data_IF_588807118306
#
_entry.id   IF_588807118306
#
_cell.length_a   1.000
_cell.length_b   1.000
_cell.length_c   1.000
_cell.angle_alpha   90.00
_cell.angle_beta   90.00
_cell.angle_gamma   90.00
#
_symmetry.space_group_name_H-M   'P 1'
#
loop_
_entity.id
_entity.type
_entity.pdbx_description
1 polymer ?
#
# COMPACT_ATOMS: atom_id res chain seq x y z
N UNK A 1 -21.18 -5.56 -34.11
CA UNK A 1 -21.47 -5.84 -32.81
C UNK A 1 -21.04 -4.96 -32.40
N UNK A 2 -22.18 -3.70 -30.59
CA UNK A 2 -21.37 -3.40 -30.03
C UNK A 2 -19.89 -3.75 -29.03
N UNK A 3 -19.22 -3.02 -28.80
CA UNK A 3 -18.54 -3.57 -27.66
C UNK A 3 -19.49 -3.97 -26.26
N UNK A 4 -19.63 -4.99 -25.30
CA UNK A 4 -20.15 -5.84 -24.39
C UNK A 4 -19.29 -5.41 -22.90
N UNK A 5 -19.54 -4.73 -22.16
CA UNK A 5 -19.19 -4.17 -20.65
C UNK A 5 -18.79 -5.67 -20.55
N UNK A 6 -19.91 -6.78 -20.45
CA UNK A 6 -20.18 -7.84 -19.60
C UNK A 6 -18.72 -8.91 -20.09
N UNK A 7 -18.23 -8.74 -21.62
CA UNK A 7 -17.46 -9.44 -22.04
C UNK A 7 -16.08 -8.92 -21.97
N UNK A 8 -15.92 -8.29 -21.86
CA UNK A 8 -14.84 -7.00 -20.86
C UNK A 8 -14.68 -7.85 -19.53
N UNK A 9 -15.30 -7.39 -18.83
CA UNK A 9 -15.23 -8.39 -17.20
C UNK A 9 -14.81 -10.17 -17.43
N UNK A 10 -15.35 -10.41 -18.41
CA UNK A 10 -14.94 -12.33 -18.39
C UNK A 10 -14.08 -12.29 -18.98
N UNK A 11 -13.82 -11.56 -19.89
CA UNK A 11 -12.02 -11.91 -20.51
C UNK A 11 -11.06 -11.25 -19.22
N UNK A 12 -11.17 -10.39 -18.70
CA UNK A 12 -10.45 -9.92 -17.26
C UNK A 12 -10.35 -11.09 -16.29
N UNK A 13 -11.54 -11.33 -16.05
CA UNK A 13 -11.71 -12.91 -14.88
C UNK A 13 -10.40 -14.10 -15.79
N UNK A 14 -10.80 -14.13 -16.79
CA UNK A 14 -9.78 -15.65 -17.65
C UNK A 14 -8.66 -14.93 -17.24
N UNK A 15 -8.13 -14.18 -17.86
CA UNK A 15 -6.94 -13.63 -18.03
C UNK A 15 -6.21 -13.63 -16.06
N UNK A 16 -6.77 -12.76 -14.90
CA UNK A 16 -6.74 -13.13 -13.74
C UNK A 16 -6.31 -14.10 -13.05
N UNK A 17 -7.40 -15.23 -13.00
CA UNK A 17 -7.78 -16.50 -13.27
C UNK A 17 -6.93 -17.56 -13.77
N UNK A 18 -6.19 -17.30 -14.92
CA UNK A 18 -5.61 -18.03 -15.58
C UNK A 18 -5.98 -19.60 -16.33
N UNK A 19 -7.26 -19.33 -15.80
CA UNK A 19 -8.15 -20.66 -15.92
C UNK A 19 -9.38 -20.28 -16.17
N UNK A 20 -10.15 -20.95 -17.41
CA UNK A 20 -11.61 -20.69 -17.92
C UNK A 20 -12.58 -21.14 -16.66
N UNK A 21 -12.53 -22.27 -16.18
CA UNK A 21 -13.32 -23.32 -15.34
C UNK A 21 -12.93 -22.09 -13.97
N UNK A 22 -11.79 -21.86 -13.67
CA UNK A 22 -12.17 -21.40 -12.12
C UNK A 22 -12.80 -19.53 -12.81
N UNK A 23 -12.58 -18.83 -13.61
CA UNK A 23 -13.26 -17.71 -14.05
C UNK A 23 -14.84 -18.22 -14.41
N UNK A 24 -15.12 -19.40 -14.92
CA UNK A 24 -16.70 -19.70 -14.80
C UNK A 24 -17.05 -20.05 -13.36
N UNK A 25 -16.42 -20.80 -12.48
CA UNK A 25 -16.68 -20.43 -10.93
C UNK A 25 -17.02 -19.15 -10.22
N UNK A 26 -16.02 -17.92 -10.71
CA UNK A 26 -15.79 -17.18 -9.96
C UNK A 26 -17.21 -16.13 -10.64
N UNK A 27 -17.54 -16.52 -11.38
CA UNK A 27 -18.47 -15.59 -12.33
C UNK A 27 -20.02 -16.08 -12.04
N UNK A 28 -19.97 -17.30 -11.96
CA UNK A 28 -21.33 -18.45 -11.81
C UNK A 28 -21.95 -18.85 -12.98
N UNK A 29 -21.01 -19.20 -13.84
CA UNK A 29 -21.24 -19.20 -15.33
C UNK A 29 -21.00 -20.53 -15.19
N UNK A 30 -21.53 -21.06 -16.57
CA UNK A 30 -20.62 -22.81 -17.17
C UNK A 30 -19.53 -21.83 -17.90
N UNK A 31 -18.32 -23.13 -18.01
CA UNK A 31 -17.16 -22.79 -18.89
C UNK A 31 -17.40 -22.55 -19.99
N UNK A 32 -18.41 -23.65 -21.19
CA UNK A 32 -18.78 -23.35 -22.16
C UNK A 32 -19.17 -21.50 -22.48
N UNK A 33 -20.23 -21.30 -21.60
CA UNK A 33 -20.11 -20.03 -21.67
C UNK A 33 -19.89 -18.78 -22.10
N UNK A 34 -18.58 -18.56 -20.56
CA UNK A 34 -17.26 -18.24 -20.22
C UNK A 34 -16.54 -17.98 -21.87
N UNK A 35 -16.25 -19.52 -22.30
CA UNK A 35 -15.70 -19.53 -23.60
C UNK A 35 -16.22 -18.95 -25.32
N UNK A 36 -17.16 -18.98 -25.26
CA UNK A 36 -18.11 -18.64 -25.93
C UNK A 36 -17.81 -16.66 -25.84
N UNK A 37 -18.39 -16.32 -24.59
CA UNK A 37 -18.30 -14.78 -24.72
C UNK A 37 -17.05 -14.21 -24.90
N UNK A 38 -15.69 -14.64 -24.62
CA UNK A 38 -14.24 -14.38 -24.64
C UNK A 38 -13.93 -14.24 -26.00
N UNK A 39 -14.48 -15.80 -26.88
CA UNK A 39 -14.51 -16.06 -28.40
C UNK A 39 -15.54 -14.73 -29.33
N UNK A 40 -16.34 -14.35 -28.71
CA UNK A 40 -17.41 -13.31 -28.88
C UNK A 40 -16.34 -11.66 -28.95
N UNK A 41 -16.33 -11.39 -28.38
CA UNK A 41 -15.17 -10.15 -27.54
C UNK A 41 -13.67 -10.49 -28.85
N UNK A 42 -13.00 -11.71 -28.91
CA UNK A 42 -12.27 -12.17 -29.95
C UNK A 42 -12.52 -11.82 -31.23
N UNK A 43 -13.60 -11.76 -31.62
CA UNK A 43 -14.10 -11.96 -33.19
C UNK A 43 -14.53 -10.34 -33.05
N UNK A 44 -15.25 -9.53 -32.56
CA UNK A 44 -15.13 -8.51 -32.34
C UNK A 44 -13.67 -7.48 -32.47
N UNK A 45 -12.95 -8.07 -32.25
CA UNK A 45 -11.55 -7.25 -32.43
C UNK A 45 -11.13 -8.25 -33.32
N UNK A 46 -11.48 -8.82 -33.99
CA UNK A 46 -10.74 -9.39 -35.13
C UNK A 46 -9.46 -10.36 -34.77
N UNK A 47 -9.39 -10.72 -33.37
CA UNK A 47 -7.97 -10.41 -32.70
C UNK A 47 -8.10 -11.82 -31.87
N UNK A 48 -7.30 -13.00 -31.87
CA UNK A 48 -7.19 -13.47 -30.30
C UNK A 48 -6.12 -12.63 -29.23
N UNK A 49 -7.15 -12.74 -28.07
CA UNK A 49 -6.99 -12.10 -26.60
C UNK A 49 -6.23 -13.19 -25.80
N UNK A 50 -6.34 -13.98 -26.18
CA UNK A 50 -5.90 -15.30 -25.37
C UNK A 50 -5.15 -16.63 -25.65
N UNK A 51 -3.70 -16.85 -25.43
CA UNK A 51 -3.12 -17.57 -26.09
C UNK A 51 -3.44 -19.17 -25.15
N UNK A 52 -3.72 -20.16 -25.57
CA UNK A 52 -3.80 -21.58 -25.03
C UNK A 52 -2.23 -22.72 -25.06
N UNK A 53 -1.29 -22.32 -24.01
CA UNK A 53 -0.88 -23.08 -23.90
C UNK A 53 -1.02 -24.42 -23.27
N UNK A 54 -0.18 -25.67 -23.07
CA UNK A 54 -0.62 -26.55 -22.64
C UNK A 54 -0.43 -27.07 -21.12
N UNK A 55 -0.06 -25.89 -20.53
CA UNK A 55 -0.39 -25.61 -18.91
C UNK A 55 -0.56 -24.40 -18.80
N UNK A 56 -1.12 -23.34 -19.16
CA UNK A 56 -1.78 -21.84 -18.81
C UNK A 56 -2.34 -21.00 -19.61
N UNK A 57 -3.33 -20.66 -19.02
CA UNK A 57 -3.72 -19.43 -20.09
C UNK A 57 -2.86 -18.16 -20.31
N UNK A 58 -2.42 -17.98 -21.35
CA UNK A 58 -1.66 -16.43 -22.14
C UNK A 58 -1.83 -15.16 -22.46
N UNK A 59 -1.82 -14.18 -22.25
CA UNK A 59 -2.36 -13.11 -23.06
C UNK A 59 -1.55 -12.97 -24.03
N UNK A 60 -2.13 -12.32 -25.13
CA UNK A 60 -1.20 -12.23 -26.44
C UNK A 60 -0.73 -10.78 -26.12
N UNK A 61 -0.54 -10.46 -27.13
CA UNK A 61 0.08 -8.68 -27.09
C UNK A 61 -1.34 -7.77 -27.30
N UNK A 62 -1.65 -8.17 -28.17
CA UNK A 62 -3.70 -7.99 -28.28
C UNK A 62 -4.66 -7.67 -26.68
N UNK A 63 -4.21 -9.07 -25.94
CA UNK A 63 -4.76 -9.11 -25.16
C UNK A 63 -3.97 -8.45 -24.00
N UNK A 64 -2.54 -8.36 -23.90
CA UNK A 64 -2.42 -7.54 -22.90
C UNK A 64 -2.15 -5.85 -22.82
N UNK A 65 -2.54 -5.53 -24.20
CA UNK A 65 -3.28 -4.43 -24.75
C UNK A 65 -4.73 -3.84 -23.99
N UNK A 66 -5.47 -4.89 -24.41
CA UNK A 66 -6.88 -4.42 -23.90
C UNK A 66 -7.03 -4.41 -22.47
N UNK A 67 -6.11 -5.30 -21.91
CA UNK A 67 -6.63 -5.60 -20.00
C UNK A 67 -6.36 -4.26 -19.24
N UNK A 68 -5.82 -3.20 -19.35
CA UNK A 68 -5.84 -1.79 -18.88
C UNK A 68 -7.47 -1.32 -18.80
N UNK A 69 -8.22 -1.79 -20.07
CA UNK A 69 -9.31 -0.66 -20.41
C UNK A 69 -10.26 -1.83 -20.19
N UNK A 70 -9.86 -3.25 -19.92
CA UNK A 70 -11.13 -4.06 -19.42
C UNK A 70 -11.07 -3.82 -17.46
N UNK A 71 -9.67 -3.49 -17.15
CA UNK A 71 -10.26 -3.33 -15.73
C UNK A 71 -11.02 -1.68 -15.63
N UNK A 72 -10.20 -0.91 -16.35
CA UNK A 72 -11.69 0.54 -16.31
C UNK A 72 -12.41 0.27 -16.05
N UNK A 73 -12.92 -0.30 -16.85
CA UNK A 73 -14.46 -0.85 -17.56
C UNK A 73 -15.19 -1.17 -16.15
N UNK A 74 -14.91 -1.98 -15.60
CA UNK A 74 -14.92 -2.72 -14.34
C UNK A 74 -15.08 -1.62 -13.41
N UNK A 75 -13.90 -0.92 -13.07
CA UNK A 75 -13.75 0.29 -12.11
C UNK A 75 -14.82 0.97 -12.11
N UNK A 76 -15.57 1.75 -13.49
CA UNK A 76 -16.33 2.70 -13.72
C UNK A 76 -17.84 1.95 -14.02
N UNK A 77 -18.02 0.74 -13.80
CA UNK A 77 -19.47 0.49 -13.41
C UNK A 77 -19.30 0.56 -11.97
N UNK A 78 -18.52 -0.05 -11.20
CA UNK A 78 -18.56 -0.37 -10.00
C UNK A 78 -18.27 0.92 -9.03
N UNK A 79 -17.48 2.28 -9.91
CA UNK A 79 -18.08 3.61 -9.68
C UNK A 79 -19.39 4.15 -9.70
N UNK A 80 -20.05 3.84 -10.59
CA UNK A 80 -21.30 4.20 -11.49
C UNK A 80 -22.37 4.01 -10.13
N UNK A 81 -22.21 2.17 -9.47
CA UNK A 81 -23.03 1.89 -9.13
C UNK A 81 -22.85 2.78 -7.47
N UNK A 82 -22.13 2.50 -6.92
CA UNK A 82 -21.23 3.40 -5.57
C UNK A 82 -21.76 5.03 -5.86
N UNK A 83 -21.41 5.59 -7.13
CA UNK A 83 -22.51 6.70 -7.09
C UNK A 83 -24.01 6.96 -6.74
N UNK A 84 -24.42 6.23 -7.52
CA UNK A 84 -26.37 5.74 -7.06
C UNK A 84 -26.50 5.38 -6.21
N UNK A 85 -25.22 4.78 -5.37
CA UNK A 85 -25.81 4.36 -3.64
C UNK A 85 -25.76 5.55 -2.81
N UNK A 86 -25.80 7.02 -2.81
CA UNK A 86 -25.84 8.20 -2.47
C UNK A 86 -27.06 8.76 -2.03
N UNK A 87 -27.91 8.33 -3.48
CA UNK A 87 -29.19 8.22 -3.14
C UNK A 87 -30.28 7.68 -2.90
N UNK A 88 -29.71 6.48 -2.62
CA UNK A 88 -30.83 5.27 -1.84
C UNK A 88 -30.48 5.46 -0.20
N UNK A 89 -29.52 6.46 0.42
CA UNK A 89 -29.25 6.40 1.67
C UNK A 89 -28.26 5.10 2.14
N UNK A 90 -27.82 4.28 1.77
CA UNK A 90 -26.91 3.22 1.89
C UNK A 90 -25.96 3.00 1.25
N UNK A 91 -24.70 4.08 1.79
CA UNK A 91 -23.41 3.79 1.13
C UNK A 91 -23.10 2.39 1.04
N UNK A 92 -22.74 1.64 -0.14
CA UNK A 92 -22.66 0.51 -0.61
C UNK A 92 -20.80 0.51 -0.97
N UNK A 93 -20.28 -0.49 -0.88
CA UNK A 93 -19.16 -0.69 -2.00
C UNK A 93 -17.67 -1.51 -1.59
N UNK A 94 -16.71 -1.48 -2.20
CA UNK A 94 -15.59 -1.98 -1.48
C UNK A 94 -14.53 -1.18 -1.49
N UNK A 95 -14.27 -1.24 -0.36
CA UNK A 95 -12.98 0.03 -0.87
C UNK A 95 -11.42 -0.98 -0.10
N UNK A 96 -11.08 -0.75 -1.96
CA UNK A 96 -9.95 -1.27 -1.79
C UNK A 96 -8.22 -0.55 -2.16
N UNK A 97 -7.25 -0.71 -1.08
CA UNK A 97 -6.41 0.90 -0.77
C UNK A 97 -5.01 -0.39 -0.77
N UNK A 98 -3.96 0.13 -1.02
CA UNK A 98 -2.47 0.09 -0.54
C UNK A 98 -2.13 0.79 0.84
N UNK A 99 -1.18 0.33 1.45
CA UNK A 99 -0.68 0.83 2.68
C UNK A 99 0.57 0.20 2.85
N UNK A 100 1.61 1.35 2.73
CA UNK A 100 2.80 1.36 3.14
C UNK A 100 2.95 0.40 4.97
N UNK A 101 4.19 -0.18 4.72
CA UNK A 101 4.10 -1.40 5.79
C UNK A 101 3.47 -0.69 7.50
N UNK A 102 4.37 0.42 7.74
CA UNK A 102 3.72 0.99 8.78
C UNK A 102 2.75 1.73 9.34
N UNK A 103 2.22 1.92 8.01
CA UNK A 103 0.50 2.58 8.12
C UNK A 103 -0.42 0.99 8.11
N UNK A 104 0.08 0.32 6.98
CA UNK A 104 -0.79 -1.39 6.97
C UNK A 104 -0.90 -2.32 8.37
N UNK A 105 0.20 -1.73 9.04
CA UNK A 105 0.07 -2.69 10.25
C UNK A 105 -0.25 -2.34 11.25
N UNK A 106 0.49 -0.78 11.43
CA UNK A 106 0.21 -0.38 13.07
C UNK A 106 -0.71 1.02 13.17
N UNK A 107 -0.87 1.31 11.43
CA UNK A 107 -2.31 2.62 11.96
C UNK A 107 -3.28 1.90 11.73
N UNK A 108 -3.53 1.90 10.45
CA UNK A 108 -4.84 1.30 9.42
C UNK A 108 -5.92 0.23 10.42
N UNK A 109 -5.28 -0.69 11.19
CA UNK A 109 -6.25 -1.62 11.87
C UNK A 109 -6.82 -0.29 12.46
N UNK A 110 -6.70 0.48 13.24
CA UNK A 110 -6.87 1.05 14.47
C UNK A 110 -8.03 2.09 13.74
N UNK A 111 -8.05 2.18 12.71
CA UNK A 111 -8.83 3.20 11.85
C UNK A 111 -9.94 2.71 11.37
N UNK A 112 -9.56 1.43 10.65
CA UNK A 112 -10.70 1.08 9.92
C UNK A 112 -12.04 0.01 10.88
N UNK A 113 -11.57 0.30 12.07
CA UNK A 113 -12.73 -0.30 13.18
C UNK A 113 -13.51 0.40 13.16
N UNK A 114 -13.16 2.06 13.31
CA UNK A 114 -14.40 3.13 13.25
C UNK A 114 -15.08 3.52 12.02
N UNK A 115 -13.95 3.59 11.04
CA UNK A 115 -14.68 3.55 9.55
C UNK A 115 -15.48 2.52 9.84
N UNK A 116 -15.31 1.03 9.97
CA UNK A 116 -16.44 0.09 9.45
C UNK A 116 -18.13 0.13 9.89
N UNK A 117 -17.66 0.73 11.76
CA UNK A 117 -18.63 1.24 12.21
C UNK A 117 -19.65 1.69 11.62
N UNK A 118 -19.59 3.11 11.10
CA UNK A 118 -19.71 4.15 10.53
C UNK A 118 -20.74 3.80 9.19
N UNK A 119 -19.83 3.21 8.57
CA UNK A 119 -19.95 2.12 6.98
C UNK A 119 -19.85 1.20 7.09
N UNK A 120 -21.36 0.75 7.97
CA UNK A 120 -20.95 -1.33 7.86
C UNK A 120 -21.30 -1.83 6.05
N UNK A 121 -21.77 -1.42 5.57
CA UNK A 121 -21.94 -1.90 4.28
C UNK A 121 -20.29 -1.19 2.73
N UNK A 122 -19.67 -1.01 3.23
CA UNK A 122 -18.45 -0.78 2.85
C UNK A 122 -17.61 -2.33 3.58
N UNK A 123 -17.15 -2.84 2.12
CA UNK A 123 -15.96 -4.20 2.53
C UNK A 123 -14.79 -3.97 2.44
N UNK A 124 -13.94 -3.89 3.04
CA UNK A 124 -12.73 -3.48 3.49
C UNK A 124 -11.23 -4.30 2.70
N UNK A 125 -10.41 -3.93 1.61
CA UNK A 125 -9.31 -4.54 0.90
C UNK A 125 -8.23 -4.12 1.16
N UNK A 126 -7.18 -4.53 1.62
CA UNK A 126 -6.01 -4.09 1.79
C UNK A 126 -5.05 -4.46 1.68
N UNK A 127 -3.75 -4.31 0.68
CA UNK A 127 -2.74 -4.68 0.18
C UNK A 127 -1.85 -3.83 1.09
N UNK A 128 -0.67 -4.43 2.07
CA UNK A 128 0.40 -4.38 2.77
C UNK A 128 1.60 -4.08 2.00
N UNK A 129 2.46 -3.25 0.94
CA UNK A 129 3.92 -3.44 0.66
C UNK A 129 4.43 -1.91 0.27
N UNK A 130 5.69 -2.31 0.05
CA UNK A 130 6.07 -0.59 0.78
C UNK A 130 5.71 0.39 -0.49
N UNK A 131 6.32 1.83 -0.35
CA UNK A 131 5.65 3.10 -0.97
C UNK A 131 6.35 3.23 -2.90
N UNK A 132 7.04 2.09 -3.38
CA UNK A 132 7.66 1.96 -4.25
C UNK A 132 6.57 0.58 -5.13
N UNK A 133 6.67 0.11 -4.57
CA UNK A 133 5.19 -0.68 -4.87
C UNK A 133 3.54 -0.52 -4.71
N UNK A 134 3.55 0.80 -3.63
CA UNK A 134 2.16 1.26 -4.32
C UNK A 134 2.17 1.78 -5.48
N UNK A 135 3.12 2.90 -5.62
CA UNK A 135 3.02 3.71 -6.88
C UNK A 135 3.09 2.84 -7.43
N UNK A 136 3.92 1.94 -8.07
CA UNK A 136 4.05 1.12 -9.65
C UNK A 136 2.43 0.32 -9.53
N UNK A 137 1.57 -0.25 -8.60
CA UNK A 137 0.58 -0.54 -8.55
C UNK A 137 -0.81 0.38 -9.18
N UNK A 138 -0.73 2.03 -8.33
CA UNK A 138 -1.45 2.72 -8.95
C UNK A 138 -1.29 3.31 -10.49
N UNK A 139 -0.28 3.27 -10.87
CA UNK A 139 0.32 3.62 -12.07
C UNK A 139 -0.16 2.78 -13.34
N UNK A 140 0.37 1.21 -12.62
CA UNK A 140 -0.28 -0.32 -14.11
C UNK A 140 -2.07 -0.16 -13.44
N UNK A 141 -2.67 0.74 -13.04
CA UNK A 141 -4.53 0.86 -12.46
C UNK A 141 -4.18 -0.37 -11.72
N UNK A 142 -3.68 -1.22 -10.51
CA UNK A 142 -3.77 -2.55 -10.00
C UNK A 142 -4.48 -1.57 -8.37
N UNK A 143 -4.07 -0.58 -8.12
CA UNK A 143 -4.93 0.13 -6.98
C UNK A 143 -5.28 0.98 -7.47
N UNK A 144 -6.59 1.79 -6.43
CA UNK A 144 -7.15 3.25 -6.96
C UNK A 144 -6.27 4.28 -6.18
N UNK A 145 -5.72 3.76 -5.11
CA UNK A 145 -4.83 4.96 -3.96
C UNK A 145 -4.59 3.83 -3.11
N UNK A 146 -3.49 4.23 -2.52
CA UNK A 146 -2.75 4.17 -1.64
C UNK A 146 -2.12 5.10 -0.75
N UNK A 147 -1.83 4.67 0.95
CA UNK A 147 -1.02 5.66 2.03
C UNK A 147 0.41 5.13 1.92
N UNK A 148 0.94 6.42 1.87
CA UNK A 148 2.56 5.83 1.93
C UNK A 148 3.28 6.61 2.92
N UNK A 149 4.78 6.36 3.15
CA UNK A 149 4.98 6.74 4.14
C UNK A 149 6.16 8.13 4.23
N UNK A 150 6.20 8.31 2.85
CA UNK A 150 6.94 9.38 2.25
C UNK A 150 6.32 10.23 1.13
N UNK A 151 6.82 10.91 0.23
CA UNK A 151 6.43 12.10 -0.58
C UNK A 151 6.81 11.29 -1.76
N UNK A 152 6.61 11.12 -2.71
CA UNK A 152 7.20 10.63 -4.17
C UNK A 152 6.67 11.72 -5.41
N UNK A 153 8.24 11.71 -5.95
CA UNK A 153 8.24 13.02 -7.23
C UNK A 153 7.44 12.60 -8.13
N UNK A 154 6.27 12.67 -8.73
CA UNK A 154 5.94 11.99 -10.14
C UNK A 154 4.85 12.51 -10.09
N UNK A 155 5.02 13.15 -11.79
CA UNK A 155 3.85 13.95 -12.67
C UNK A 155 2.71 13.87 -12.29
N UNK A 156 1.76 12.78 -12.73
CA UNK A 156 0.76 12.41 -12.62
C UNK A 156 0.03 11.91 -11.41
N UNK A 157 0.96 11.89 -10.38
CA UNK A 157 0.38 11.52 -8.64
C UNK A 157 -0.08 12.82 -8.17
N UNK A 158 -1.39 12.49 -8.00
CA UNK A 158 -1.62 13.53 -6.41
C UNK A 158 -1.64 12.85 -5.02
N UNK A 159 -0.60 13.91 -4.02
CA UNK A 159 -0.61 13.36 -2.60
C UNK A 159 -1.21 14.77 -1.92
N UNK A 160 -1.55 13.84 -0.77
CA UNK A 160 -2.07 15.06 0.25
C UNK A 160 -1.75 14.28 1.02
N UNK A 161 -1.12 15.34 2.63
CA UNK A 161 -0.95 15.09 3.66
C UNK A 161 -1.89 13.88 4.79
N UNK A 162 -1.98 13.35 5.54
CA UNK A 162 -3.18 12.46 5.96
C UNK A 162 -3.33 12.93 7.32
N UNK A 163 -1.90 12.24 7.47
CA UNK A 163 -1.40 12.23 9.49
C UNK A 163 0.19 12.22 9.64
N UNK A 164 0.66 12.43 10.94
CA UNK A 164 1.59 13.41 11.25
C UNK A 164 2.22 11.43 11.76
N UNK A 165 3.43 11.47 12.26
CA UNK A 165 4.21 10.80 12.35
C UNK A 165 5.77 10.72 12.41
N UNK A 166 6.50 10.34 13.54
CA UNK A 166 7.80 10.48 14.00
C UNK A 166 8.75 9.10 14.51
N UNK A 167 10.25 9.41 13.15
CA UNK A 167 10.67 8.23 13.31
C UNK A 167 11.16 8.15 14.70
N UNK A 168 11.60 6.92 15.51
CA UNK A 168 12.53 7.22 16.64
C UNK A 168 13.70 6.29 16.44
N UNK A 169 14.96 6.59 17.17
CA UNK A 169 15.54 5.83 17.16
C UNK A 169 15.86 4.76 17.84
N UNK A 170 15.79 3.17 17.91
CA UNK A 170 15.54 1.91 18.52
C UNK A 170 16.76 1.40 19.03
N UNK A 171 16.83 0.62 19.69
CA UNK A 171 18.23 -0.37 20.37
C UNK A 171 17.41 -1.35 21.35
N UNK A 172 18.36 -2.66 21.50
CA UNK A 172 17.85 -3.19 22.05
C UNK A 172 17.99 -3.39 23.74
N UNK A 173 17.85 -3.93 24.42
CA UNK A 173 17.35 -3.35 26.46
C UNK A 173 19.12 -3.47 26.81
N UNK A 174 19.93 -4.25 25.70
CA UNK A 174 21.48 -4.47 26.25
C UNK A 174 22.56 -3.50 25.93
N UNK A 175 22.16 -2.65 24.59
CA UNK A 175 22.81 -1.73 24.13
C UNK A 175 23.66 -0.91 25.12
N UNK A 176 24.67 -0.17 24.42
CA UNK A 176 25.28 0.63 25.20
C UNK A 176 24.47 2.17 25.63
N UNK A 177 23.59 2.43 24.43
CA UNK A 177 22.56 3.58 24.35
C UNK A 177 21.71 3.47 25.20
N UNK A 178 21.10 2.30 25.30
CA UNK A 178 19.41 1.81 26.48
C UNK A 178 19.67 2.54 27.76
N UNK A 179 20.88 2.70 28.04
CA UNK A 179 20.89 3.95 29.73
C UNK A 179 21.48 5.34 29.29
N UNK A 180 22.09 5.59 27.65
CA UNK A 180 22.73 6.99 27.74
C UNK A 180 21.45 8.44 27.62
N UNK A 181 22.18 9.26 28.69
CA UNK A 181 21.54 10.21 28.77
C UNK A 181 22.30 11.30 27.39
N UNK A 182 21.40 12.05 26.63
CA UNK A 182 21.80 13.37 25.87
C UNK A 182 22.74 12.53 24.45
N UNK A 183 22.26 11.85 23.79
CA UNK A 183 22.35 10.90 23.03
C UNK A 183 22.79 12.05 21.62
N UNK A 184 23.92 12.15 20.89
CA UNK A 184 23.07 12.73 19.67
C UNK A 184 23.31 11.45 18.43
N UNK A 185 22.94 12.41 17.64
CA UNK A 185 22.81 11.23 15.85
C UNK A 185 24.14 11.34 15.45
N UNK A 186 25.17 11.90 16.16
CA UNK A 186 26.38 11.67 15.61
C UNK A 186 27.08 9.71 16.41
N UNK A 187 26.89 10.57 17.97
CA UNK A 187 26.99 9.03 18.68
C UNK A 187 26.24 7.52 18.23
N UNK A 188 24.89 8.40 17.64
CA UNK A 188 24.24 6.80 17.24
C UNK A 188 24.57 6.30 16.02
N UNK A 189 25.19 7.17 15.29
CA UNK A 189 25.40 6.86 13.99
C UNK A 189 26.92 5.96 13.79
N UNK A 190 27.63 5.95 15.13
CA UNK A 190 28.76 5.41 15.07
C UNK A 190 28.52 3.50 15.62
N UNK A 191 27.49 3.34 15.67
CA UNK A 191 27.08 1.74 16.11
C UNK A 191 26.10 1.37 14.08
N UNK A 192 26.48 -0.07 14.33
CA UNK A 192 25.99 -0.52 13.24
C UNK A 192 24.47 -0.40 12.98
N UNK A 193 24.04 -0.50 11.84
CA UNK A 193 23.01 0.05 11.28
C UNK A 193 22.17 -1.27 10.61
N UNK A 194 20.51 -1.53 11.41
CA UNK A 194 19.69 -2.51 10.50
C UNK A 194 18.96 -1.69 10.02
N UNK A 195 18.90 -1.72 8.44
CA UNK A 195 17.85 -0.59 7.90
C UNK A 195 16.45 -1.85 7.26
N UNK A 196 15.47 -0.92 6.72
CA UNK A 196 14.74 -1.54 6.03
C UNK A 196 15.33 -1.85 4.46
N UNK A 197 14.38 -2.32 3.32
CA UNK A 197 15.10 -2.75 2.01
C UNK A 197 14.93 -0.86 1.15
N UNK A 198 15.33 -1.32 0.06
CA UNK A 198 15.16 0.06 -1.18
C UNK A 198 13.50 -0.05 -1.46
N UNK A 199 12.69 1.31 -1.55
CA UNK A 199 11.90 1.47 -1.37
C UNK A 199 11.17 1.75 -0.66
N UNK A 200 11.48 1.06 1.27
CA UNK A 200 10.78 1.46 1.95
C UNK A 200 10.56 3.08 2.13
N UNK A 201 9.11 3.35 2.56
CA UNK A 201 9.15 4.99 2.56
C UNK A 201 9.99 5.67 3.96
N UNK A 202 9.94 4.73 5.11
CA UNK A 202 10.31 5.15 6.76
C UNK A 202 12.16 4.98 5.96
N UNK A 203 12.77 4.33 5.11
CA UNK A 203 14.40 4.37 4.57
C UNK A 203 14.38 5.55 4.20
N UNK A 204 13.78 6.25 3.09
CA UNK A 204 13.56 7.44 2.18
C UNK A 204 13.61 8.59 2.96
N UNK A 205 12.73 8.30 4.09
CA UNK A 205 12.51 9.87 4.83
C UNK A 205 13.91 10.13 6.09
N UNK A 206 14.14 8.58 6.49
CA UNK A 206 15.68 8.74 7.14
C UNK A 206 16.49 9.44 6.52
N UNK A 207 16.86 8.37 5.71
CA UNK A 207 18.02 8.62 3.88
C UNK A 207 18.13 10.61 4.07
N UNK A 208 16.69 11.23 3.75
CA UNK A 208 16.50 12.40 3.33
C UNK A 208 16.57 12.97 4.09
N UNK A 209 16.69 12.82 5.32
CA UNK A 209 16.44 13.48 6.72
C UNK A 209 17.70 13.92 7.01
N UNK A 210 19.17 12.63 6.68
CA UNK A 210 20.12 12.76 6.89
C UNK A 210 21.10 13.88 6.07
N UNK A 211 20.85 13.79 4.58
CA UNK A 211 21.18 14.37 3.34
C UNK A 211 21.12 15.77 3.93
N UNK A 212 20.12 16.48 4.21
CA UNK A 212 19.53 17.83 4.85
C UNK A 212 20.38 17.71 6.20
N UNK A 213 21.12 16.96 6.66
CA UNK A 213 22.27 17.76 7.80
C UNK A 213 23.42 17.15 7.46
N UNK A 214 23.84 17.21 6.07
CA UNK A 214 24.85 16.96 4.95
C UNK A 214 25.98 15.90 5.43
N UNK A 215 24.61 14.92 6.04
CA UNK A 215 25.28 13.08 6.41
C UNK A 215 25.28 12.61 5.02
N UNK A 216 26.03 11.99 4.47
CA UNK A 216 25.44 11.09 3.17
C UNK A 216 25.26 9.66 3.58
N UNK A 217 24.12 9.27 3.21
CA UNK A 217 23.69 7.86 3.84
C UNK A 217 24.89 6.62 3.30
N UNK A 218 25.04 6.82 2.23
CA UNK A 218 26.14 5.53 1.86
C UNK A 218 27.43 5.72 2.84
N UNK A 219 27.64 6.47 3.59
CA UNK A 219 28.90 6.28 4.93
C UNK A 219 28.14 5.81 6.28
N UNK A 220 26.92 5.10 6.09
CA UNK A 220 26.06 4.46 6.91
C UNK A 220 26.92 2.98 7.31
N UNK A 221 27.52 2.29 8.28
CA UNK A 221 27.31 1.38 8.75
C UNK A 221 26.14 -0.06 9.22
N UNK A 222 25.66 0.35 7.64
CA UNK A 222 24.68 -1.37 7.56
C UNK A 222 25.22 -2.40 7.34
N UNK A 223 24.87 -3.18 8.44
CA UNK A 223 25.16 -4.56 8.84
C UNK A 223 24.04 -5.15 8.25
N UNK A 224 22.90 -4.98 7.99
CA UNK A 224 21.97 -5.61 7.37
C UNK A 224 20.47 -4.69 6.70
N UNK A 225 20.01 -4.97 5.81
CA UNK A 225 18.72 -4.79 4.94
C UNK A 225 17.58 -5.99 5.20
N UNK A 226 16.56 -5.34 5.77
CA UNK A 226 15.19 -6.10 6.19
C UNK A 226 13.79 -5.72 5.89
N UNK A 227 13.33 -6.47 4.75
CA UNK A 227 11.95 -6.12 3.99
C UNK A 227 10.68 -6.03 4.62
N UNK A 228 10.96 -5.73 6.11
CA UNK A 228 9.57 -5.54 7.03
C UNK A 228 10.31 -5.13 8.05
N UNK A 229 9.38 -4.12 9.03
CA UNK A 229 9.60 -3.23 9.92
C UNK A 229 9.63 -4.37 11.13
N UNK A 230 8.60 -5.06 11.19
CA UNK A 230 8.76 -6.91 12.20
C UNK A 230 10.07 -7.57 12.56
N UNK A 231 11.10 -7.69 11.30
CA UNK A 231 12.18 -8.44 11.16
C UNK A 231 12.91 -6.90 11.04
N UNK A 232 13.39 -5.80 11.33
CA UNK A 232 14.07 -4.88 11.86
C UNK A 232 14.34 -5.17 13.46
N UNK A 233 12.80 -4.54 14.12
CA UNK A 233 12.28 -4.76 15.38
C UNK A 233 13.10 -6.11 16.42
N UNK A 234 12.52 -7.01 15.51
CA UNK A 234 13.45 -8.73 16.27
C UNK A 234 14.82 -8.69 16.22
N UNK A 235 15.49 -7.98 14.39
CA UNK A 235 16.78 -7.36 14.54
C UNK A 235 17.59 -6.96 15.75
N UNK A 236 16.84 -5.57 15.94
CA UNK A 236 17.28 -4.48 17.00
C UNK A 236 17.12 -5.59 18.36
N UNK A 237 16.34 -6.16 18.87
CA UNK A 237 15.95 -6.67 20.01
C UNK A 237 16.67 -7.99 20.42
N UNK A 238 17.24 -8.66 18.86
CA UNK A 238 18.46 -9.28 19.53
C UNK A 238 20.11 -8.89 19.33
N UNK A 239 20.22 -7.57 19.47
CA UNK A 239 21.45 -6.46 19.78
C UNK A 239 22.22 -6.64 18.40
N UNK A 240 21.85 -7.10 16.61
CA UNK A 240 22.32 -7.15 15.77
C UNK A 240 22.78 -5.33 15.11
N UNK A 241 22.29 -4.08 16.00
CA UNK A 241 22.23 -3.13 15.78
C UNK A 241 21.28 -1.79 16.07
N UNK A 242 21.14 -0.87 15.71
CA UNK A 242 20.35 0.30 15.78
C UNK A 242 19.74 0.13 14.72
N UNK A 243 18.10 0.88 15.10
CA UNK A 243 17.83 1.78 13.70
C UNK A 243 16.23 2.34 14.07
N UNK A 244 15.73 2.76 12.85
CA UNK A 244 15.00 4.12 13.25
C UNK A 244 13.77 3.41 12.51
N UNK A 245 12.91 3.56 13.26
CA UNK A 245 11.10 2.88 13.26
C UNK A 245 10.35 4.43 13.57
N UNK A 246 9.08 4.35 13.02
CA UNK A 246 7.71 4.72 13.64
C UNK A 246 7.55 4.18 15.33
N UNK A 247 7.30 5.39 16.03
CA UNK A 247 6.98 5.19 16.85
C UNK A 247 5.73 4.46 17.19
N UNK A 248 4.84 4.52 16.41
CA UNK A 248 3.34 3.89 16.01
C UNK A 248 3.89 2.30 16.25
N UNK A 249 4.96 1.81 16.09
CA UNK A 249 5.18 0.24 15.54
C UNK A 249 5.95 -0.23 16.52
N UNK A 250 6.28 0.72 17.53
CA UNK A 250 7.45 0.17 18.77
C UNK A 250 6.60 -0.08 20.15
N UNK A 251 5.19 0.37 20.23
CA UNK A 251 4.81 1.02 20.90
C UNK A 251 4.70 -0.87 21.84
N UNK A 252 4.29 -1.93 21.78
CA UNK A 252 4.56 -3.31 22.80
C UNK A 252 5.71 -3.50 23.04
N UNK A 253 7.02 -3.72 22.04
CA UNK A 253 8.13 -3.99 22.40
C UNK A 253 8.33 -2.89 23.57
N UNK A 254 8.64 -1.96 23.86
CA UNK A 254 9.05 -0.66 24.71
C UNK A 254 7.97 -1.12 26.14
N UNK A 255 6.77 -1.32 26.09
CA UNK A 255 5.81 -1.76 26.90
C UNK A 255 6.61 -2.77 27.39
N UNK A 256 6.80 -3.73 27.20
CA UNK A 256 7.29 -4.93 27.25
C UNK A 256 9.21 -5.01 28.17
N UNK A 257 10.04 -4.01 27.52
CA UNK A 257 11.08 -3.65 27.70
C UNK A 257 11.93 -4.24 27.07
N UNK A 258 11.69 -5.35 25.85
CA UNK A 258 12.36 -5.43 24.72
C UNK A 258 13.10 -4.55 23.89
N UNK A 259 13.01 -3.25 23.74
CA UNK A 259 13.39 -2.18 22.78
C UNK A 259 13.67 -1.50 23.85
N UNK A 260 14.54 -0.18 23.35
CA UNK A 260 14.66 1.17 23.98
C UNK A 260 13.97 2.09 22.76
N UNK A 261 13.58 2.96 23.18
CA UNK A 261 13.59 4.34 22.35
C UNK A 261 14.62 5.04 22.79
N UNK A 262 15.41 5.97 22.21
CA UNK A 262 16.20 7.10 22.61
C UNK A 262 16.07 8.08 22.10
N UNK A 263 15.92 9.09 22.91
CA UNK A 263 15.64 10.63 22.33
C UNK A 263 16.93 11.21 21.89
N UNK A 264 17.04 11.38 20.75
CA UNK A 264 17.59 12.51 20.26
C UNK A 264 18.22 13.76 20.70
N UNK A 265 18.90 14.40 21.04
CA UNK A 265 19.11 16.19 21.63
C UNK A 265 19.00 16.54 20.67
N UNK A 266 19.72 16.39 19.23
CA UNK A 266 20.03 17.61 18.82
C UNK A 266 19.28 17.42 17.09
N UNK A 267 17.96 16.00 17.00
CA UNK A 267 17.46 16.19 15.74
C UNK A 267 16.24 15.42 15.94
N UNK A 268 15.01 15.76 15.59
CA UNK A 268 13.78 14.86 15.61
C UNK A 268 13.49 14.84 14.23
N UNK A 269 13.60 13.43 13.59
CA UNK A 269 12.74 12.47 12.84
C UNK A 269 11.23 12.89 12.34
N UNK A 270 10.71 13.81 12.27
CA UNK A 270 9.40 14.39 12.23
C UNK A 270 8.86 13.59 10.37
N UNK A 271 7.88 12.98 10.19
CA UNK A 271 7.39 12.70 8.54
C UNK A 271 6.06 13.15 8.88
N UNK A 272 5.31 13.34 7.38
CA UNK A 272 4.13 13.01 7.47
C UNK A 272 3.75 11.50 6.42
N UNK A 273 2.65 10.96 6.14
CA UNK A 273 1.75 9.77 5.82
C UNK A 273 0.90 10.95 4.66
N UNK A 274 0.65 10.26 3.43
CA UNK A 274 0.18 11.27 2.34
C UNK A 274 -1.05 9.65 2.11
N UNK A 275 -1.53 10.44 1.45
CA UNK A 275 -2.51 9.37 0.34
C UNK A 275 -1.95 9.89 -1.22
N UNK A 276 -2.10 9.00 -2.07
CA UNK A 276 -1.73 9.02 -3.46
C UNK A 276 -2.88 7.88 -4.01
N UNK A 277 -3.07 9.29 -5.23
CA UNK A 277 -3.51 8.26 -6.34
C UNK A 277 -3.26 9.32 -7.58
N UNK A 278 -3.46 8.92 -8.69
CA UNK A 278 -3.74 9.60 -10.02
C UNK A 278 -4.37 10.55 -10.28
N UNK A 279 -3.74 11.59 -10.69
CA UNK A 279 -4.65 12.81 -10.94
C UNK A 279 -5.44 12.60 -11.54
N UNK A 280 -5.65 11.96 -13.06
CA UNK A 280 -6.71 11.49 -13.83
C UNK A 280 -7.72 10.40 -13.47
N UNK A 281 -7.50 10.02 -12.12
CA UNK A 281 -8.43 8.81 -11.91
C UNK A 281 -9.93 9.50 -11.03
N UNK A 282 -11.18 8.78 -11.68
CA UNK A 282 -12.22 8.73 -10.61
C UNK A 282 -11.96 8.16 -9.16
N UNK A 283 -11.96 8.71 -8.29
CA UNK A 283 -11.69 7.62 -6.92
C UNK A 283 -12.82 6.69 -6.42
N UNK A 284 -13.19 6.18 -6.38
CA UNK A 284 -14.27 5.15 -5.81
C UNK A 284 -14.88 5.78 -4.51
N UNK A 285 -16.11 5.94 -4.60
CA UNK A 285 -16.89 6.58 -3.86
C UNK A 285 -16.22 6.62 -2.22
N UNK A 286 -16.40 4.87 -2.27
CA UNK A 286 -15.52 4.13 -0.57
C UNK A 286 -14.04 4.94 -0.52
N UNK A 287 -13.30 5.24 -1.41
CA UNK A 287 -11.95 6.19 -1.07
C UNK A 287 -12.26 7.11 -1.08
N UNK A 288 -12.84 7.72 -1.58
CA UNK A 288 -13.94 9.47 -1.27
C UNK A 288 -13.97 10.06 0.17
N UNK A 289 -14.71 8.42 0.68
CA UNK A 289 -15.78 8.81 1.92
C UNK A 289 -14.46 8.22 3.07
N UNK A 290 -13.84 7.41 2.89
CA UNK A 290 -12.56 7.14 3.58
C UNK A 290 -11.60 8.37 3.60
N UNK A 291 -10.91 8.56 2.64
CA UNK A 291 -10.07 9.71 3.05
C UNK A 291 -10.74 11.43 3.69
N UNK A 292 -12.15 11.30 3.25
CA UNK A 292 -12.97 12.10 4.23
C UNK A 292 -13.20 12.11 5.46
N UNK A 293 -12.58 10.68 5.77
CA UNK A 293 -13.03 10.00 7.00
C UNK A 293 -11.94 10.83 8.08
N UNK A 294 -10.59 10.46 7.20
CA UNK A 294 -8.79 10.73 7.72
C UNK A 294 -8.79 11.81 7.77
N UNK A 295 -9.72 12.97 6.97
CA UNK A 295 -9.43 14.49 6.80
C UNK A 295 -10.41 15.11 8.10
N UNK A 296 -11.63 14.69 8.75
CA UNK A 296 -12.50 15.35 9.27
C UNK A 296 -12.60 14.61 10.91
N UNK A 297 -12.00 13.48 11.27
CA UNK A 297 -11.85 13.03 12.80
C UNK A 297 -11.06 13.26 13.39
N UNK A 298 -10.93 13.11 14.46
CA UNK A 298 -9.66 13.37 15.46
C UNK A 298 -8.88 11.85 15.23
N UNK A 299 -8.13 11.68 14.29
CA UNK A 299 -7.61 10.46 14.51
C UNK A 299 -6.61 9.91 15.53
N UNK A 300 -6.25 10.66 16.54
CA UNK A 300 -5.84 10.94 18.09
C UNK A 300 -6.34 9.76 18.96
N UNK A 301 -7.64 10.11 19.28
CA UNK A 301 -8.65 9.20 19.87
C UNK A 301 -8.39 7.32 19.50
N UNK A 302 -7.90 7.24 18.23
CA UNK A 302 -7.71 5.85 17.86
C UNK A 302 -6.35 5.48 18.05
N UNK A 303 -5.36 6.24 17.87
CA UNK A 303 -3.79 5.76 17.70
C UNK A 303 -3.22 6.01 19.03
#
# INVERSE_FOLDING_TARGET
>A
MALNFHQLHIFYTVAEKGSFSAAAGALHMTQPAVTMQVQSLEDYFGTKLLQRSTKRIELTEAGRALMPYAQRSIDLIRETDSQMSKFTKQLKGRLQLGASLTIGEYILPRLLGPFGQEYPHISISMKVMNTAQIMEDILNHHLNFGLIEAPVNHPDMHMEAVLSDELKLIVGKSHPLADAQDVTLADALQYQIVLREQGSGTRLVMEEQLRQMNIDPTDLNIIMELGSTGAVKSAVEAGLGISFVSASSVKHEVALGLIRTIPLTDVKFKRQFYSMYLKSALLPISAVTFLTFLREKDLHQWL
#
